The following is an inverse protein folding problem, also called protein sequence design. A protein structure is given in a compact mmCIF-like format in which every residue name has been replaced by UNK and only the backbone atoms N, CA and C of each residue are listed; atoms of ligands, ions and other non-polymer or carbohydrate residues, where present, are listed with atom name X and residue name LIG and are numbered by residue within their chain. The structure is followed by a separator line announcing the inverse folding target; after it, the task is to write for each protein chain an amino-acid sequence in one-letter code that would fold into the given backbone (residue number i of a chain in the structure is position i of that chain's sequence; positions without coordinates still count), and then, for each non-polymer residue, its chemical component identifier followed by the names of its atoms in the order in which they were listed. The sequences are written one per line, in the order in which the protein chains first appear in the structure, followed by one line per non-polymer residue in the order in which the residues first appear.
data_IF_288048176348
#
_entry.id   IF_288048176348
#
_cell.length_a   1.000
_cell.length_b   1.000
_cell.length_c   1.000
_cell.angle_alpha   90.00
_cell.angle_beta   90.00
_cell.angle_gamma   90.00
#
_symmetry.space_group_name_H-M   'P 1'
#
loop_
_entity.id
_entity.type
_entity.pdbx_description
1 polymer ?
#
# COMPACT_ATOMS: atom_id res chain seq x y z
N UNK A 1 -21.43 -0.15 -39.49
CA UNK A 1 -22.01 -1.84 -38.26
C UNK A 1 -21.84 -1.84 -37.53
N UNK A 2 -22.70 -1.51 -36.81
CA UNK A 2 -23.18 -0.91 -35.52
C UNK A 2 -23.71 -2.39 -34.31
N UNK A 3 -22.53 -2.71 -33.55
CA UNK A 3 -22.85 -3.94 -32.97
C UNK A 3 -24.22 -3.01 -31.44
N UNK A 4 -25.21 -3.09 -31.60
CA UNK A 4 -26.25 -2.81 -30.20
C UNK A 4 -25.45 -3.78 -28.98
N UNK A 5 -25.05 -3.14 -28.39
CA UNK A 5 -24.86 -3.15 -26.55
C UNK A 5 -25.76 -3.33 -25.70
N UNK A 6 -26.57 -4.65 -25.50
CA UNK A 6 -27.40 -5.14 -24.67
C UNK A 6 -26.94 -4.16 -23.32
N UNK A 7 -27.70 -3.59 -23.06
CA UNK A 7 -27.84 -2.91 -21.67
C UNK A 7 -28.90 -3.71 -20.51
N UNK A 8 -27.83 -4.86 -19.59
CA UNK A 8 -28.00 -5.85 -18.92
C UNK A 8 -28.07 -4.51 -17.36
N UNK A 9 -29.51 -4.23 -17.11
CA UNK A 9 -29.59 -3.78 -16.33
C UNK A 9 -29.26 -5.02 -14.87
N UNK A 10 -28.66 -4.53 -14.19
CA UNK A 10 -28.50 -5.60 -12.85
C UNK A 10 -29.35 -5.25 -12.16
N UNK A 11 -30.28 -6.35 -11.74
CA UNK A 11 -31.17 -6.62 -10.04
C UNK A 11 -30.25 -6.51 -8.74
N UNK A 12 -29.89 -6.15 -7.91
CA UNK A 12 -29.43 -6.05 -6.28
C UNK A 12 -30.42 -7.40 -5.86
N UNK A 13 -29.73 -8.83 -6.43
CA UNK A 13 -29.73 -9.99 -5.50
C UNK A 13 -29.51 -9.73 -4.11
N UNK A 14 -30.02 -9.10 -3.42
CA UNK A 14 -30.02 -9.15 -1.67
C UNK A 14 -30.17 -10.60 -1.30
N UNK A 15 -29.32 -11.45 -2.08
CA UNK A 15 -29.48 -12.67 -0.91
C UNK A 15 -28.39 -13.03 0.29
N UNK A 16 -27.87 -12.64 0.98
CA UNK A 16 -27.58 -13.19 2.26
C UNK A 16 -28.13 -14.27 2.46
N UNK A 17 -27.87 -15.62 2.25
CA UNK A 17 -27.67 -16.86 2.71
C UNK A 17 -26.86 -16.98 3.87
N UNK A 18 -27.39 -16.95 5.04
CA UNK A 18 -26.75 -17.09 6.36
C UNK A 18 -27.10 -18.35 6.36
N UNK A 19 -26.26 -19.21 5.51
CA UNK A 19 -26.33 -20.84 5.48
C UNK A 19 -25.86 -21.18 6.92
N UNK A 20 -26.51 -21.19 8.28
CA UNK A 20 -25.96 -22.42 9.45
C UNK A 20 -25.94 -23.16 8.84
N UNK A 21 -24.81 -23.70 8.52
CA UNK A 21 -24.89 -25.36 8.11
C UNK A 21 -25.02 -26.36 9.17
N UNK A 22 -26.14 -26.70 9.32
CA UNK A 22 -26.75 -28.08 10.33
C UNK A 22 -26.34 -28.92 8.95
N UNK A 23 -25.18 -29.77 9.45
CA UNK A 23 -25.39 -31.07 8.72
C UNK A 23 -26.58 -31.68 8.45
N UNK A 24 -26.71 -31.90 7.47
CA UNK A 24 -28.15 -32.55 7.02
C UNK A 24 -28.40 -33.97 7.89
N UNK A 25 -29.37 -34.66 8.38
CA UNK A 25 -29.22 -35.26 9.35
C UNK A 25 -29.45 -36.71 8.58
N UNK A 26 -29.73 -36.74 7.08
CA UNK A 26 -29.06 -37.86 5.94
C UNK A 26 -27.60 -37.93 6.05
N UNK A 27 -26.57 -36.91 5.82
CA UNK A 27 -25.32 -37.24 5.78
C UNK A 27 -24.52 -37.79 7.04
N UNK A 28 -25.36 -37.65 8.13
CA UNK A 28 -24.79 -37.80 9.31
C UNK A 28 -25.28 -39.26 9.87
N UNK A 29 -26.75 -39.70 9.23
CA UNK A 29 -27.12 -41.30 9.55
C UNK A 29 -26.26 -41.79 8.09
N UNK A 30 -25.91 -41.58 7.23
CA UNK A 30 -25.26 -42.40 6.02
C UNK A 30 -23.81 -42.74 6.89
N UNK A 31 -22.96 -41.33 7.67
CA UNK A 31 -21.56 -41.51 8.34
C UNK A 31 -21.77 -42.80 9.48
N UNK A 32 -22.91 -42.71 10.07
CA UNK A 32 -23.17 -43.75 11.10
C UNK A 32 -23.78 -44.76 10.54
N UNK A 33 -24.15 -45.32 9.62
CA UNK A 33 -24.44 -46.55 8.81
C UNK A 33 -23.13 -47.47 8.37
N UNK A 34 -22.02 -46.65 7.73
CA UNK A 34 -20.69 -47.02 7.59
C UNK A 34 -19.83 -47.43 8.66
N UNK A 35 -20.07 -47.31 10.21
CA UNK A 35 -19.11 -47.38 11.05
C UNK A 35 -19.53 -48.89 11.36
N UNK A 36 -21.01 -49.46 11.38
CA UNK A 36 -21.34 -50.54 12.38
C UNK A 36 -20.97 -51.89 11.41
N UNK A 37 -21.02 -51.75 10.03
CA UNK A 37 -20.46 -52.96 9.31
C UNK A 37 -19.21 -54.09 9.61
N UNK A 38 -19.36 -54.99 10.99
CA UNK A 38 -19.10 -55.85 11.01
C UNK A 38 -18.97 -56.99 10.01
N UNK A 39 -18.00 -57.68 8.98
CA UNK A 39 -17.56 -58.79 8.28
C UNK A 39 -18.91 -59.96 8.20
N UNK A 40 -19.73 -59.42 7.34
CA UNK A 40 -20.67 -60.86 6.78
C UNK A 40 -20.10 -60.37 5.01
N UNK A 41 -20.44 -61.77 4.66
CA UNK A 41 -19.32 -62.09 3.37
C UNK A 41 -20.56 -61.80 2.33
N UNK A 42 -19.92 -61.77 1.25
CA UNK A 42 -20.18 -60.90 -0.09
C UNK A 42 -21.03 -61.76 -0.49
N UNK A 43 -22.51 -61.42 -0.42
CA UNK A 43 -23.37 -61.67 -1.14
C UNK A 43 -23.41 -60.93 -2.85
N UNK A 44 -22.89 -61.08 -3.92
CA UNK A 44 -23.23 -60.45 -4.88
C UNK A 44 -24.43 -59.47 -4.93
N UNK A 45 -24.49 -58.10 -5.03
CA UNK A 45 -24.67 -57.31 -5.12
C UNK A 45 -25.68 -57.07 -6.05
N UNK A 46 -26.98 -57.38 -6.57
CA UNK A 46 -27.78 -57.53 -7.63
C UNK A 46 -27.60 -56.10 -8.25
N UNK A 47 -27.03 -55.91 -9.52
CA UNK A 47 -26.68 -54.80 -10.06
C UNK A 47 -28.44 -53.66 -10.17
N UNK A 48 -28.00 -52.70 -9.53
CA UNK A 48 -28.83 -51.92 -9.59
C UNK A 48 -30.00 -51.71 -10.67
N UNK A 49 -31.35 -51.13 -10.68
CA UNK A 49 -31.92 -51.22 -11.88
C UNK A 49 -31.43 -49.85 -12.66
N UNK A 50 -31.57 -49.42 -14.22
CA UNK A 50 -30.88 -48.97 -14.94
C UNK A 50 -31.54 -47.72 -14.47
N UNK A 51 -32.71 -47.45 -14.10
CA UNK A 51 -32.88 -46.12 -13.83
C UNK A 51 -32.76 -45.57 -12.58
N UNK A 52 -32.38 -46.57 -11.62
CA UNK A 52 -31.71 -46.20 -9.98
C UNK A 52 -30.25 -45.78 -10.38
N UNK A 53 -29.79 -46.39 -11.47
CA UNK A 53 -28.29 -46.12 -11.62
C UNK A 53 -28.18 -44.74 -12.29
N UNK A 54 -29.16 -44.25 -12.70
CA UNK A 54 -29.54 -42.81 -13.64
C UNK A 54 -29.65 -42.04 -12.61
N UNK A 55 -30.56 -42.06 -11.61
CA UNK A 55 -30.54 -41.08 -10.36
C UNK A 55 -29.13 -41.12 -9.79
N UNK A 56 -28.62 -42.00 -9.35
CA UNK A 56 -26.98 -42.09 -8.52
C UNK A 56 -25.90 -41.07 -9.39
N UNK A 57 -26.03 -41.34 -10.93
CA UNK A 57 -25.11 -40.28 -11.98
C UNK A 57 -25.95 -38.85 -11.39
N UNK A 58 -26.79 -38.79 -11.51
CA UNK A 58 -27.39 -37.21 -11.29
C UNK A 58 -27.22 -36.50 -10.18
N UNK A 59 -27.54 -37.70 -9.20
CA UNK A 59 -26.88 -36.60 -7.89
C UNK A 59 -25.55 -36.70 -7.78
N UNK A 60 -24.64 -37.77 -8.45
CA UNK A 60 -22.91 -37.37 -8.38
C UNK A 60 -22.72 -36.03 -9.26
N UNK A 61 -23.20 -36.23 -10.59
CA UNK A 61 -23.39 -34.58 -11.12
C UNK A 61 -23.78 -33.53 -10.27
N UNK A 62 -24.92 -33.70 -9.60
CA UNK A 62 -25.19 -32.56 -8.81
C UNK A 62 -24.44 -32.14 -8.14
N UNK A 63 -24.18 -32.88 -7.27
CA UNK A 63 -22.79 -32.61 -6.23
C UNK A 63 -21.54 -31.99 -6.79
N UNK A 64 -21.58 -32.40 -7.99
CA UNK A 64 -20.04 -31.95 -8.90
C UNK A 64 -20.48 -30.69 -9.21
N UNK A 65 -21.61 -30.12 -9.59
CA UNK A 65 -22.03 -29.16 -10.01
C UNK A 65 -22.07 -27.98 -9.02
N UNK A 66 -22.16 -28.38 -7.58
CA UNK A 66 -22.70 -27.52 -6.14
C UNK A 66 -21.09 -27.15 -6.00
N UNK A 67 -20.06 -28.45 -6.25
CA UNK A 67 -18.46 -27.99 -5.76
C UNK A 67 -17.95 -26.85 -6.77
N UNK A 68 -18.37 -26.94 -7.75
CA UNK A 68 -17.45 -26.28 -8.87
C UNK A 68 -18.37 -25.19 -8.69
N UNK A 69 -19.97 -24.87 -8.66
CA UNK A 69 -20.47 -23.26 -8.15
C UNK A 69 -19.75 -22.77 -7.04
N UNK A 70 -19.32 -23.29 -5.74
CA UNK A 70 -18.92 -22.76 -4.62
C UNK A 70 -17.51 -22.67 -4.95
N UNK A 71 -16.20 -23.31 -5.74
CA UNK A 71 -15.31 -22.79 -6.05
C UNK A 71 -15.21 -21.47 -6.61
N UNK A 72 -16.21 -21.23 -7.85
CA UNK A 72 -16.43 -20.36 -8.50
C UNK A 72 -16.94 -18.87 -7.86
N UNK A 73 -17.57 -19.43 -6.50
CA UNK A 73 -18.02 -18.35 -5.99
C UNK A 73 -16.81 -17.90 -4.92
N UNK A 74 -15.87 -18.74 -4.15
CA UNK A 74 -15.02 -18.07 -3.90
C UNK A 74 -14.10 -17.71 -4.46
N UNK A 75 -13.83 -17.93 -5.71
CA UNK A 75 -13.05 -17.00 -6.93
C UNK A 75 -13.06 -16.01 -6.91
N UNK A 76 -14.99 -16.18 -7.53
CA UNK A 76 -15.34 -14.65 -7.50
C UNK A 76 -14.99 -13.38 -6.64
N UNK A 77 -15.36 -13.92 -4.97
CA UNK A 77 -15.07 -13.08 -4.06
C UNK A 77 -13.68 -12.96 -4.03
N UNK A 78 -12.54 -13.43 -4.01
CA UNK A 78 -11.11 -13.51 -4.50
C UNK A 78 -11.29 -11.84 -5.15
N UNK A 79 -11.01 -12.08 -7.02
CA UNK A 79 -11.29 -11.25 -7.87
C UNK A 79 -11.67 -9.97 -7.47
N UNK A 80 -13.04 -9.78 -6.95
CA UNK A 80 -13.80 -8.68 -6.49
C UNK A 80 -12.88 -8.02 -5.33
N UNK A 81 -12.31 -9.03 -4.47
CA UNK A 81 -11.68 -8.35 -3.78
C UNK A 81 -10.01 -7.30 -3.84
N UNK A 82 -9.36 -8.32 -4.88
CA UNK A 82 -8.09 -8.01 -5.85
C UNK A 82 -8.66 -6.68 -6.33
N UNK A 83 -9.56 -6.55 -7.34
CA UNK A 83 -9.60 -5.26 -8.16
C UNK A 83 -10.61 -3.96 -7.46
N UNK A 84 -11.08 -4.10 -6.24
CA UNK A 84 -11.15 -3.21 -5.27
C UNK A 84 -9.96 -2.63 -4.59
N UNK A 85 -8.53 -3.83 -4.06
CA UNK A 85 -7.06 -3.12 -4.01
C UNK A 85 -6.91 -2.43 -4.76
N UNK A 86 -6.82 -2.90 -6.28
CA UNK A 86 -6.15 -2.46 -7.57
C UNK A 86 -7.14 -1.05 -7.98
N UNK A 87 -8.21 -0.83 -7.56
CA UNK A 87 -9.42 0.46 -7.54
C UNK A 87 -8.61 1.56 -6.39
N UNK A 88 -8.18 1.26 -5.15
CA UNK A 88 -7.93 2.09 -4.15
C UNK A 88 -6.54 2.62 -4.15
N UNK A 89 -5.86 1.52 -5.24
CA UNK A 89 -4.00 2.05 -5.46
C UNK A 89 -4.34 3.20 -6.77
N UNK A 90 -5.12 2.73 -7.53
CA UNK A 90 -4.72 3.50 -9.02
C UNK A 90 -4.55 4.85 -8.88
N UNK A 91 -5.12 5.75 -8.12
CA UNK A 91 -5.98 7.10 -7.79
C UNK A 91 -4.35 7.98 -7.57
N UNK A 92 -3.76 6.92 -6.79
CA UNK A 92 -2.03 7.32 -5.70
C UNK A 92 -1.01 6.75 -7.08
N UNK A 93 -1.37 6.52 -8.24
CA UNK A 93 -0.44 6.14 -9.43
C UNK A 93 -0.82 7.25 -10.14
N UNK A 94 -1.76 7.35 -10.53
CA UNK A 94 -2.37 8.85 -10.81
C UNK A 94 -2.38 10.12 -10.48
N UNK A 95 -0.84 10.61 -9.79
CA UNK A 95 -0.77 11.64 -9.45
C UNK A 95 -1.54 12.65 -10.44
N UNK A 96 -1.73 14.66 -10.01
CA UNK A 96 -2.14 15.25 -11.32
C UNK A 96 -1.19 14.88 -12.44
N UNK A 97 -1.58 15.12 -13.62
CA UNK A 97 -1.12 15.07 -14.71
C UNK A 97 1.02 15.99 -15.24
N UNK A 98 0.84 16.50 -14.12
CA UNK A 98 2.45 17.64 -14.00
C UNK A 98 3.01 16.92 -12.79
N UNK A 99 3.05 15.42 -12.26
CA UNK A 99 4.09 14.84 -11.65
C UNK A 99 4.48 13.93 -11.68
N UNK A 100 4.24 13.43 -12.81
CA UNK A 100 4.65 11.57 -13.01
C UNK A 100 6.07 11.87 -13.74
N UNK A 101 6.44 12.49 -14.20
CA UNK A 101 7.69 13.13 -15.08
C UNK A 101 8.96 13.29 -13.43
N UNK A 102 8.63 13.36 -12.44
CA UNK A 102 9.52 13.53 -11.50
C UNK A 102 10.15 12.17 -11.45
N UNK A 103 9.13 11.55 -11.34
CA UNK A 103 9.04 9.92 -10.45
C UNK A 103 9.74 8.98 -11.45
N UNK A 104 9.40 9.53 -12.79
CA UNK A 104 10.48 8.50 -13.85
C UNK A 104 11.79 9.33 -14.23
N UNK A 105 11.77 10.35 -13.66
CA UNK A 105 13.39 10.72 -13.92
C UNK A 105 14.26 10.49 -12.85
N UNK A 106 13.42 9.70 -12.06
CA UNK A 106 13.90 9.26 -10.45
C UNK A 106 15.29 7.70 -10.74
N UNK A 107 14.34 6.72 -11.63
CA UNK A 107 14.28 5.44 -12.07
C UNK A 107 15.60 5.78 -13.45
N UNK A 108 15.66 6.86 -14.50
CA UNK A 108 16.79 6.61 -15.22
C UNK A 108 18.09 7.28 -14.70
N UNK A 109 18.99 6.34 -14.27
CA UNK A 109 20.46 6.91 -13.86
C UNK A 109 20.70 7.94 -13.52
N UNK A 110 21.81 8.99 -12.94
CA UNK A 110 22.74 9.68 -13.30
C UNK A 110 23.89 9.21 -14.11
N UNK A 111 23.84 9.51 -15.52
CA UNK A 111 24.90 8.98 -16.54
C UNK A 111 26.02 9.41 -16.05
N UNK A 112 27.09 8.27 -15.54
CA UNK A 112 28.11 8.25 -14.78
C UNK A 112 29.23 9.63 -15.13
N UNK A 113 29.76 10.76 -14.15
CA UNK A 113 31.09 11.24 -14.26
C UNK A 113 31.73 10.60 -14.08
N UNK A 114 32.62 9.91 -15.40
CA UNK A 114 34.18 9.61 -15.30
C UNK A 114 34.04 9.47 -16.55
N UNK A 115 35.24 10.55 -16.69
CA UNK A 115 36.75 10.58 -18.03
C UNK A 115 37.07 12.06 -17.48
N UNK A 116 37.66 12.28 -16.70
CA UNK A 116 39.29 13.37 -16.83
C UNK A 116 40.03 12.53 -17.25
N UNK A 117 40.44 12.68 -18.71
CA UNK A 117 41.51 12.22 -19.65
C UNK A 117 42.14 13.78 -20.40
N UNK A 118 42.96 13.91 -20.36
CA UNK A 118 43.19 14.81 -21.18
C UNK A 118 43.52 14.13 -22.76
N UNK A 119 43.46 14.61 -23.96
CA UNK A 119 44.36 14.65 -24.98
C UNK A 119 43.78 15.02 -26.13
N UNK A 120 44.87 16.45 -26.65
CA UNK A 120 44.72 17.16 -27.25
C UNK A 120 44.63 16.41 -28.88
N UNK A 121 44.02 16.90 -29.74
CA UNK A 121 44.42 16.30 -30.84
C UNK A 121 43.33 17.11 -32.10
N UNK A 122 43.78 17.95 -32.63
CA UNK A 122 42.97 18.93 -33.76
C UNK A 122 43.07 18.14 -34.98
N UNK A 123 41.75 17.73 -35.42
CA UNK A 123 41.45 17.76 -37.02
C UNK A 123 40.12 18.91 -37.00
N UNK A 124 39.22 19.01 -38.29
CA UNK A 124 38.73 19.75 -38.98
C UNK A 124 37.54 19.99 -39.68
N UNK A 125 36.31 20.12 -39.05
CA UNK A 125 35.24 21.19 -40.21
C UNK A 125 34.69 20.33 -41.14
N UNK A 126 33.22 20.18 -41.50
CA UNK A 126 32.34 19.88 -42.65
C UNK A 126 31.09 20.83 -42.18
N UNK A 127 30.96 21.56 -43.04
CA UNK A 127 29.88 22.60 -43.53
C UNK A 127 28.81 21.44 -43.69
N UNK A 128 27.60 22.00 -42.90
CA UNK A 128 25.95 22.41 -43.38
C UNK A 128 25.60 22.20 -44.59
N UNK A 129 24.48 21.66 -45.15
CA UNK A 129 23.76 22.52 -45.50
C UNK A 129 22.03 22.69 -44.78
N UNK A 130 21.52 23.38 -45.42
CA UNK A 130 19.81 23.79 -44.49
C UNK A 130 18.77 23.83 -45.39
N UNK A 131 17.66 24.11 -44.65
CA UNK A 131 16.29 24.35 -45.08
C UNK A 131 15.04 23.31 -45.30
N UNK A 132 14.37 22.82 -44.40
CA UNK A 132 12.90 23.83 -44.71
C UNK A 132 11.78 23.46 -43.59
N UNK A 133 11.27 24.70 -44.07
CA UNK A 133 9.81 24.78 -42.76
C UNK A 133 8.74 24.24 -42.92
N UNK A 134 8.12 23.87 -42.09
CA UNK A 134 6.92 22.98 -41.90
C UNK A 134 6.05 23.84 -40.39
N UNK A 135 5.59 24.69 -40.33
CA UNK A 135 4.55 25.69 -39.68
C UNK A 135 3.60 24.72 -39.76
N UNK A 136 2.71 24.13 -39.24
CA UNK A 136 1.08 23.67 -39.04
C UNK A 136 0.56 24.01 -37.80
N UNK A 137 -0.60 24.52 -37.52
CA UNK A 137 -1.00 25.45 -36.67
C UNK A 137 -2.00 24.04 -36.18
N UNK A 138 -2.25 24.47 -34.72
CA UNK A 138 -2.89 23.69 -33.28
C UNK A 138 -4.66 23.68 -33.65
N UNK A 139 -5.07 22.69 -34.04
CA UNK A 139 -6.48 22.21 -33.88
C UNK A 139 -6.58 22.02 -32.22
N UNK A 140 -7.42 22.67 -31.63
CA UNK A 140 -8.67 22.49 -30.17
C UNK A 140 -9.41 21.53 -30.72
N UNK A 141 -10.13 21.14 -30.06
CA UNK A 141 -11.75 20.69 -30.31
C UNK A 141 -12.35 20.54 -28.67
N UNK A 142 -13.37 21.57 -28.71
CA UNK A 142 -14.77 21.62 -28.41
C UNK A 142 -15.06 20.71 -26.55
N UNK A 143 -14.65 22.12 -26.07
CA UNK A 143 -15.59 22.00 -24.52
C UNK A 143 -17.11 21.29 -24.83
N UNK A 144 -17.26 20.46 -24.35
CA UNK A 144 -19.20 20.41 -24.23
C UNK A 144 -19.33 20.28 -22.95
N UNK A 145 -20.27 21.33 -22.67
CA UNK A 145 -21.44 21.87 -21.24
C UNK A 145 -22.26 20.63 -21.30
N UNK A 146 -21.81 19.60 -19.74
CA UNK A 146 -22.98 18.86 -19.69
C UNK A 146 -24.76 19.52 -19.28
N UNK A 147 -25.41 19.47 -19.28
CA UNK A 147 -26.94 20.48 -19.12
C UNK A 147 -26.93 19.74 -17.06
N UNK A 148 -27.98 20.66 -16.62
CA UNK A 148 -27.77 20.10 -15.33
C UNK A 148 -29.06 19.04 -15.00
N UNK A 149 -28.55 17.65 -14.55
CA UNK A 149 -29.63 17.03 -14.21
C UNK A 149 -30.51 17.28 -13.24
N UNK A 150 -31.79 16.87 -13.31
CA UNK A 150 -32.90 17.52 -12.44
C UNK A 150 -32.74 16.74 -10.81
N UNK A 151 -33.56 17.34 -10.09
CA UNK A 151 -33.59 17.08 -8.53
C UNK A 151 -35.28 16.25 -8.70
N UNK A 152 -35.73 15.52 -8.41
CA UNK A 152 -36.97 15.06 -8.33
C UNK A 152 -36.85 14.21 -7.12
N UNK A 153 -37.57 15.15 -6.54
CA UNK A 153 -37.98 14.45 -5.02
C UNK A 153 -39.65 13.64 -5.17
N UNK A 154 -39.95 11.91 -4.38
CA UNK A 154 -41.29 12.27 -4.07
C UNK A 154 -41.17 12.28 -2.52
N UNK A 155 -42.15 12.84 -2.11
CA UNK A 155 -42.73 12.35 -0.80
C UNK A 155 -44.09 11.61 -1.28
N UNK A 156 -45.05 10.79 -0.33
CA UNK A 156 -45.81 10.44 -0.35
C UNK A 156 -46.52 9.21 0.81
N UNK A 157 -46.43 8.95 1.88
CA UNK A 157 -47.57 8.24 2.42
C UNK A 157 -47.51 6.89 2.46
N UNK A 158 -47.39 6.37 3.54
CA UNK A 158 -47.37 4.90 3.72
C UNK A 158 -47.59 4.65 5.10
N UNK A 159 -49.09 5.12 5.88
CA UNK A 159 -49.53 4.53 7.01
C UNK A 159 -49.68 3.00 7.39
N UNK A 160 -48.99 2.88 8.67
CA UNK A 160 -49.20 0.93 8.61
C UNK A 160 -49.40 1.10 10.54
N UNK A 161 -50.43 0.87 11.28
CA UNK A 161 -50.68 0.61 12.51
C UNK A 161 -49.70 -0.97 12.91
N UNK A 162 -49.67 -0.78 14.35
CA UNK A 162 -49.54 -1.84 14.85
C UNK A 162 -48.10 -2.87 15.48
N UNK A 163 -48.27 -2.29 16.94
CA UNK A 163 -48.85 -2.80 17.98
C UNK A 163 -47.41 -3.43 18.70
N UNK A 164 -47.20 -2.91 20.18
CA UNK A 164 -47.31 -3.64 21.35
C UNK A 164 -46.13 -4.87 21.63
N UNK A 165 -45.14 -4.01 22.21
CA UNK A 165 -44.68 -5.22 23.21
C UNK A 165 -43.99 -4.20 23.96
N UNK A 166 -44.02 -4.41 25.78
CA UNK A 166 -44.07 -3.62 26.98
C UNK A 166 -42.85 -4.10 27.34
N UNK A 167 -42.50 -3.86 28.13
CA UNK A 167 -41.43 -4.26 29.46
C UNK A 167 -39.63 -4.12 29.71
N UNK A 168 -39.35 -4.32 31.09
CA UNK A 168 -38.85 -3.16 31.41
C UNK A 168 -37.30 -3.09 31.36
N UNK A 169 -36.94 -1.63 31.41
CA UNK A 169 -35.38 -1.32 32.39
C UNK A 169 -35.49 -1.66 33.29
N UNK A 170 -34.21 -1.44 34.46
CA UNK A 170 -34.27 -1.21 35.87
C UNK A 170 -32.80 -0.07 35.33
N UNK A 171 -33.68 1.02 36.02
CA UNK A 171 -32.40 1.93 36.26
C UNK A 171 -31.50 1.44 37.49
N UNK A 172 -30.29 1.98 37.78
CA UNK A 172 -29.96 2.57 39.39
C UNK A 172 -29.76 4.07 39.20
N UNK A 173 -29.80 4.50 40.42
CA UNK A 173 -30.25 5.78 40.78
C UNK A 173 -29.00 6.36 40.87
N UNK A 174 -28.95 7.71 41.16
CA UNK A 174 -28.22 9.04 41.49
C UNK A 174 -27.58 9.16 42.94
N UNK A 175 -27.10 9.10 43.67
CA UNK A 175 -26.41 9.41 44.91
C UNK A 175 -25.70 10.69 45.32
N UNK A 176 -26.56 11.29 45.88
CA UNK A 176 -25.51 12.92 46.98
C UNK A 176 -23.79 12.84 46.19
N UNK A 177 -23.81 14.43 46.10
CA UNK A 177 -23.91 15.52 47.11
C UNK A 177 -23.24 15.28 47.76
N UNK A 178 -21.80 15.85 48.07
CA UNK A 178 -20.41 16.80 49.01
C UNK A 178 -19.96 17.75 48.11
N UNK A 179 -20.46 19.16 48.01
CA UNK A 179 -19.80 20.20 49.16
C UNK A 179 -18.89 20.78 48.64
N UNK A 180 -18.95 22.10 48.47
CA UNK A 180 -17.83 22.99 48.20
C UNK A 180 -16.97 23.60 49.67
N UNK A 181 -16.30 24.13 49.55
CA UNK A 181 -15.90 25.03 49.93
C UNK A 181 -15.31 26.43 48.99
N UNK A 182 -16.07 27.77 49.14
CA UNK A 182 -15.09 29.02 48.72
C UNK A 182 -13.72 29.19 49.25
N UNK A 183 -13.20 30.18 47.99
CA UNK A 183 -11.85 30.47 48.09
C UNK A 183 -11.36 31.14 46.52
N UNK A 184 -11.89 32.20 46.74
CA UNK A 184 -12.03 33.67 46.66
C UNK A 184 -10.04 34.21 46.01
N UNK A 185 -10.29 34.99 45.11
CA UNK A 185 -9.55 36.31 45.40
C UNK A 185 -8.34 36.04 44.79
N UNK A 186 -7.83 36.53 43.88
CA UNK A 186 -6.43 36.70 43.07
C UNK A 186 -6.42 37.16 41.38
N UNK A 187 -7.02 38.24 41.57
CA UNK A 187 -6.90 39.70 40.08
C UNK A 187 -5.63 39.86 40.40
N UNK A 188 -4.47 39.29 39.12
CA UNK A 188 -3.64 40.16 38.36
C UNK A 188 -3.51 39.99 36.86
N UNK A 189 -4.66 41.02 36.54
CA UNK A 189 -3.87 42.15 35.25
C UNK A 189 -2.82 42.62 35.30
N UNK A 190 -1.66 41.99 34.21
CA UNK A 190 -0.74 42.93 34.02
C UNK A 190 -0.17 42.48 32.78
N UNK A 191 -0.81 43.54 31.61
CA UNK A 191 -0.49 44.60 30.42
C UNK A 191 0.88 44.82 30.48
N UNK A 192 1.87 44.98 29.69
CA UNK A 192 2.80 46.01 29.40
C UNK A 192 2.61 46.82 28.37
N UNK A 193 2.14 48.00 28.94
CA UNK A 193 1.45 49.17 27.68
C UNK A 193 3.08 49.64 27.05
N UNK A 194 2.98 49.44 25.78
CA UNK A 194 4.11 50.99 25.39
C UNK A 194 5.34 51.61 25.47
N UNK A 195 5.90 51.77 24.68
CA UNK A 195 7.35 53.14 24.29
C UNK A 195 8.50 52.31 23.72
N UNK A 196 9.37 52.99 22.94
CA UNK A 196 9.29 54.56 22.30
C UNK A 196 10.26 54.00 20.92
N UNK A 197 10.09 54.75 20.03
CA UNK A 197 10.51 55.31 18.84
C UNK A 197 12.16 54.93 18.57
N UNK A 198 11.64 54.29 17.39
CA UNK A 198 13.03 54.56 16.02
C UNK A 198 12.54 54.38 14.89
N UNK A 199 12.50 55.53 14.40
CA UNK A 199 12.05 56.02 12.91
C UNK A 199 13.39 56.31 12.06
N UNK A 200 14.50 55.33 11.90
CA UNK A 200 15.53 55.47 10.98
C UNK A 200 15.02 56.15 9.69
N UNK A 201 15.11 56.84 9.67
CA UNK A 201 15.12 57.61 7.42
C UNK A 201 16.19 56.90 6.93
N UNK A 202 16.17 56.47 5.59
CA UNK A 202 16.44 56.59 4.35
C UNK A 202 18.16 56.38 4.36
N UNK A 203 18.32 54.74 3.72
CA UNK A 203 20.07 55.14 2.83
C UNK A 203 19.44 54.04 2.02
N UNK A 204 19.53 54.68 0.21
CA UNK A 204 19.79 54.13 -0.99
C UNK A 204 20.96 53.80 -1.11
N UNK A 205 21.34 52.27 -1.60
CA UNK A 205 22.63 52.28 -2.34
C UNK A 205 23.25 50.91 -1.90
N UNK A 206 23.30 49.81 -1.74
CA UNK A 206 24.48 48.84 -1.42
C UNK A 206 23.68 47.39 -2.39
N UNK A 207 23.95 47.46 -3.72
CA UNK A 207 23.91 46.22 -4.64
C UNK A 207 25.25 45.31 -4.02
N UNK A 208 24.52 44.62 -2.92
CA UNK A 208 24.93 43.65 -2.15
C UNK A 208 24.48 42.29 -3.38
N UNK A 209 26.08 42.03 -3.99
CA UNK A 209 26.37 40.32 -4.39
C UNK A 209 25.35 39.56 -3.61
N UNK A 210 24.57 39.35 -4.39
CA UNK A 210 23.64 37.62 -3.78
C UNK A 210 24.70 36.32 -4.40
N UNK A 211 25.38 36.35 -3.38
CA UNK A 211 26.32 35.18 -3.22
C UNK A 211 25.52 34.32 -2.94
N UNK A 212 24.91 33.13 -3.68
CA UNK A 212 24.24 32.53 -3.79
C UNK A 212 25.69 31.33 -3.37
N UNK A 213 25.60 31.18 -1.86
CA UNK A 213 26.44 30.21 -1.10
C UNK A 213 25.37 29.18 -1.10
N UNK A 214 25.30 28.44 -1.70
CA UNK A 214 24.29 26.80 -1.85
C UNK A 214 25.88 26.32 -0.52
N UNK A 215 24.95 26.18 0.26
CA UNK A 215 25.28 25.70 1.69
C UNK A 215 24.98 24.12 1.27
N UNK A 216 25.80 23.37 0.97
CA UNK A 216 26.11 22.08 0.79
C UNK A 216 25.10 21.35 2.28
N UNK A 217 24.27 21.25 2.82
CA UNK A 217 23.71 20.30 3.68
C UNK A 217 24.14 19.18 3.78
N UNK A 218 24.68 18.41 4.68
CA UNK A 218 25.21 17.12 4.58
C UNK A 218 24.21 16.43 4.79
N UNK A 219 24.29 14.87 4.48
CA UNK A 219 23.41 14.27 3.97
C UNK A 219 23.04 13.67 5.86
N UNK A 220 23.53 13.60 6.90
CA UNK A 220 23.66 13.80 8.10
C UNK A 220 22.25 14.40 8.38
N UNK A 221 22.42 16.07 8.20
CA UNK A 221 21.43 17.08 8.19
C UNK A 221 20.22 16.54 8.05
N UNK A 222 19.92 15.91 6.61
CA UNK A 222 18.78 15.80 5.94
C UNK A 222 17.74 14.73 6.80
N UNK A 223 18.90 13.52 6.99
CA UNK A 223 18.71 12.35 8.00
C UNK A 223 17.64 12.94 9.37
N UNK A 224 18.73 14.00 9.91
CA UNK A 224 18.27 14.63 11.33
C UNK A 224 16.87 15.52 11.15
N UNK A 225 16.70 16.52 10.16
CA UNK A 225 15.30 17.34 9.60
C UNK A 225 14.13 16.04 9.23
N UNK A 226 14.81 14.97 8.64
CA UNK A 226 13.31 13.23 8.06
C UNK A 226 13.03 13.15 9.75
N UNK A 227 14.03 13.09 10.45
CA UNK A 227 13.68 12.13 11.80
C UNK A 227 12.97 13.18 12.68
N UNK A 228 13.38 14.16 13.03
CA UNK A 228 12.44 15.71 13.71
C UNK A 228 11.17 15.86 13.18
N UNK A 229 11.19 15.81 11.54
CA UNK A 229 9.67 15.52 10.92
C UNK A 229 8.43 14.55 11.38
N UNK A 230 9.57 13.02 11.55
CA UNK A 230 8.83 11.89 11.88
C UNK A 230 8.10 11.99 13.12
N UNK A 231 9.06 12.13 14.28
CA UNK A 231 9.03 12.43 15.34
C UNK A 231 7.57 13.35 16.05
N UNK A 232 7.95 14.12 15.35
CA UNK A 232 6.85 15.79 15.08
C UNK A 232 5.45 15.24 14.90
N UNK A 233 5.36 14.17 13.71
CA UNK A 233 3.76 14.03 13.14
C UNK A 233 3.56 12.66 14.52
N UNK A 234 4.55 12.21 14.75
CA UNK A 234 3.87 11.01 15.93
C UNK A 234 3.33 11.55 17.25
N UNK A 235 4.10 12.33 17.81
CA UNK A 235 3.65 13.21 18.96
C UNK A 235 2.46 13.72 18.64
N UNK A 236 2.49 15.02 17.51
CA UNK A 236 0.91 15.50 17.35
C UNK A 236 -0.30 14.29 17.13
N UNK A 237 0.57 13.35 15.99
CA UNK A 237 -1.09 12.48 16.04
C UNK A 237 -1.09 11.30 17.50
N UNK A 238 -0.18 11.34 18.09
CA UNK A 238 -0.56 10.93 20.08
C UNK A 238 -1.85 12.05 20.71
N UNK A 239 -1.39 13.10 20.65
CA UNK A 239 -2.19 13.72 21.66
C UNK A 239 -3.54 14.09 20.74
N UNK A 240 -3.80 13.96 19.52
CA UNK A 240 -5.03 13.72 18.97
C UNK A 240 -5.96 12.51 18.47
N UNK A 241 -5.32 11.62 19.01
CA UNK A 241 -6.07 10.18 19.13
C UNK A 241 -6.45 10.42 20.51
N UNK A 242 -5.62 10.96 21.64
CA UNK A 242 -5.88 10.86 22.55
C UNK A 242 -7.12 11.66 23.12
N UNK A 243 -7.21 13.12 21.66
CA UNK A 243 -8.19 14.04 22.08
C UNK A 243 -10.10 13.46 21.89
N UNK A 244 -9.78 12.77 20.63
CA UNK A 244 -10.80 12.32 19.84
C UNK A 244 -11.05 10.81 20.23
N UNK A 245 -10.28 9.96 21.24
CA UNK A 245 -11.11 8.80 22.37
C UNK A 245 -11.39 9.55 22.81
N UNK A 246 -11.42 10.33 23.93
CA UNK A 246 -11.96 11.09 24.92
C UNK A 246 -13.55 11.87 24.61
N UNK A 247 -13.46 12.84 23.46
CA UNK A 247 -14.40 13.86 22.69
C UNK A 247 -13.99 13.19 21.17
N UNK A 248 -14.86 12.31 20.55
CA UNK A 248 -15.36 12.01 19.09
C UNK A 248 -15.47 13.54 18.49
N UNK A 249 -14.91 13.84 17.79
CA UNK A 249 -14.85 14.85 16.70
C UNK A 249 -13.87 15.06 15.48
N UNK A 250 -14.85 15.25 14.16
CA UNK A 250 -14.11 15.76 12.85
C UNK A 250 -13.60 16.49 12.75
N UNK A 251 -13.01 17.45 13.75
CA UNK A 251 -12.23 18.37 13.64
C UNK A 251 -10.61 17.67 13.89
N UNK A 252 -11.06 16.61 14.79
CA UNK A 252 -9.62 16.45 14.98
C UNK A 252 -8.76 15.42 13.75
N UNK A 253 -9.66 14.41 13.37
CA UNK A 253 -9.56 13.75 12.05
C UNK A 253 -8.93 14.73 10.58
N UNK A 254 -9.34 15.92 10.82
CA UNK A 254 -9.16 16.61 9.83
C UNK A 254 -7.82 17.14 10.20
N UNK A 255 -7.34 17.56 11.10
CA UNK A 255 -6.15 18.06 11.87
C UNK A 255 -5.10 17.07 11.96
N UNK A 256 -5.38 15.49 11.83
CA UNK A 256 -4.63 14.43 11.71
C UNK A 256 -4.38 14.14 10.39
N UNK A 257 -5.01 14.18 8.98
CA UNK A 257 -4.76 14.90 8.02
C UNK A 257 -3.85 15.41 7.63
N UNK A 258 -3.89 17.19 8.05
CA UNK A 258 -3.17 18.25 7.95
C UNK A 258 -2.08 17.65 8.07
N UNK A 259 -1.87 17.40 9.01
CA UNK A 259 -0.51 17.01 9.95
C UNK A 259 0.06 16.04 9.27
N UNK A 260 -0.44 15.00 8.48
CA UNK A 260 0.26 14.08 7.64
C UNK A 260 0.81 14.39 6.23
N UNK A 261 -0.23 15.61 5.94
CA UNK A 261 0.48 16.31 4.62
C UNK A 261 1.17 17.12 4.36
N UNK A 262 2.12 17.25 5.97
CA UNK A 262 2.89 18.28 5.93
C UNK A 262 4.32 17.45 6.36
N UNK A 263 3.94 15.98 6.83
CA UNK A 263 4.61 15.15 6.69
C UNK A 263 4.86 14.97 5.63
N UNK A 264 4.17 14.38 4.65
CA UNK A 264 4.44 13.92 3.08
C UNK A 264 4.90 15.02 2.39
N UNK A 265 4.90 16.34 2.14
CA UNK A 265 5.33 17.43 1.88
C UNK A 265 7.04 17.35 2.27
N UNK A 266 7.47 17.19 3.61
CA UNK A 266 8.96 17.27 3.99
C UNK A 266 9.34 15.80 3.14
N UNK A 267 8.40 14.42 3.07
CA UNK A 267 8.99 13.07 3.07
C UNK A 267 9.37 14.24 1.40
N UNK A 268 8.98 14.11 0.49
CA UNK A 268 8.46 15.11 -0.59
C UNK A 268 10.05 15.80 -0.91
N UNK A 269 10.47 16.80 -0.38
CA UNK A 269 11.33 17.72 -0.06
C UNK A 269 12.41 17.00 0.45
N UNK A 270 12.32 16.00 1.28
CA UNK A 270 14.06 15.64 1.70
C UNK A 270 14.06 14.26 0.88
N UNK A 271 13.01 13.29 0.22
CA UNK A 271 12.96 12.16 -0.24
C UNK A 271 13.62 11.91 -1.50
N UNK A 272 13.04 13.14 -2.38
CA UNK A 272 13.42 13.24 -3.55
C UNK A 272 14.80 12.92 -3.96
N UNK A 273 15.68 14.03 -3.07
CA UNK A 273 17.30 13.56 -3.48
C UNK A 273 17.93 12.47 -2.46
N UNK A 274 17.46 12.09 -1.96
CA UNK A 274 18.24 10.99 -0.98
C UNK A 274 16.95 9.66 -0.54
N UNK A 275 16.88 9.11 -1.52
CA UNK A 275 15.97 7.59 -1.09
C UNK A 275 16.43 6.78 -0.37
N UNK A 276 17.98 6.92 0.26
CA UNK A 276 18.50 5.98 0.78
C UNK A 276 17.91 6.30 2.23
N UNK A 277 17.67 7.58 2.74
CA UNK A 277 17.07 7.66 3.75
C UNK A 277 15.63 7.26 4.20
N UNK A 278 14.71 7.21 3.52
CA UNK A 278 14.03 5.96 3.56
C UNK A 278 13.86 4.91 3.59
N UNK A 279 14.72 4.48 2.78
CA UNK A 279 15.05 3.01 3.09
C UNK A 279 15.58 2.36 4.21
N UNK A 280 16.16 3.12 4.93
CA UNK A 280 17.19 2.68 6.07
C UNK A 280 16.33 2.89 7.03
N UNK A 281 15.06 3.63 7.26
CA UNK A 281 14.47 3.70 8.61
C UNK A 281 13.51 2.45 8.67
N UNK A 282 13.30 1.60 7.58
CA UNK A 282 12.65 0.45 8.33
C UNK A 282 13.62 -0.41 9.29
N UNK A 283 14.42 -0.31 9.41
CA UNK A 283 15.18 -1.17 10.16
C UNK A 283 15.78 -0.19 11.52
N UNK A 284 16.23 1.01 11.63
CA UNK A 284 16.31 1.69 12.57
C UNK A 284 15.30 1.52 14.11
N UNK A 285 16.24 1.66 15.34
CA UNK A 285 14.85 2.14 16.58
C UNK A 285 15.58 3.13 16.38
N UNK A 286 14.76 4.26 16.79
CA UNK A 286 14.38 5.89 16.53
C UNK A 286 14.96 6.11 18.20
N UNK A 287 14.91 5.61 19.31
CA UNK A 287 15.30 5.89 20.36
C UNK A 287 16.67 5.76 20.73
N UNK A 288 17.28 4.26 19.99
CA UNK A 288 18.37 4.16 19.92
C UNK A 288 19.39 4.41 19.19
N UNK A 289 18.78 4.72 17.99
CA UNK A 289 19.73 5.36 16.52
C UNK A 289 19.81 3.93 15.42
N UNK A 290 20.26 2.62 16.55
CA UNK A 290 20.77 1.51 16.01
C UNK A 290 19.72 0.90 15.51
N UNK A 291 20.75 0.26 13.99
CA UNK A 291 19.75 -0.52 13.36
C UNK A 291 19.70 -2.27 14.14
N UNK A 292 18.28 -1.98 13.95
CA UNK A 292 17.65 -3.15 14.73
C UNK A 292 16.53 -3.48 14.47
N UNK A 293 16.16 -4.80 14.09
CA UNK A 293 14.18 -5.47 13.68
C UNK A 293 13.68 -5.18 14.48
N UNK A 294 12.22 -4.86 14.86
CA UNK A 294 11.52 -5.14 15.84
C UNK A 294 10.98 -6.19 16.32
N UNK A 295 10.76 -6.90 17.23
CA UNK A 295 10.58 -8.15 17.87
C UNK A 295 9.26 -8.74 17.04
N UNK A 296 8.95 -9.71 16.41
CA UNK A 296 8.28 -10.73 15.52
C UNK A 296 6.55 -10.28 15.89
N UNK A 297 6.64 -9.93 17.50
CA UNK A 297 4.98 -9.79 18.69
C UNK A 297 4.98 -8.68 18.15
N UNK A 298 6.26 -7.61 17.91
CA UNK A 298 5.75 -5.90 18.30
C UNK A 298 4.04 -5.81 17.09
N UNK A 299 4.51 -6.25 15.78
CA UNK A 299 3.19 -6.06 14.62
C UNK A 299 2.14 -6.28 15.34
N UNK A 300 2.06 -7.73 16.04
CA UNK A 300 0.63 -8.18 16.72
C UNK A 300 0.43 -6.99 17.57
N UNK A 301 1.04 -6.63 18.26
CA UNK A 301 0.57 -5.61 19.59
C UNK A 301 0.01 -4.61 18.56
N UNK A 302 0.65 -3.92 17.43
CA UNK A 302 -0.21 -2.43 17.13
C UNK A 302 -1.18 -3.21 16.34
N UNK A 303 -1.03 -4.09 15.60
CA UNK A 303 -2.42 -4.85 14.66
C UNK A 303 -3.61 -4.63 15.38
N UNK A 304 -3.58 -5.67 16.99
CA UNK A 304 -4.79 -5.56 17.88
C UNK A 304 -4.89 -4.07 18.23
N UNK A 305 -4.46 -3.17 18.04
CA UNK A 305 -4.80 -1.80 18.43
C UNK A 305 -5.40 -1.32 17.56
N UNK A 306 -5.36 -1.61 16.31
CA UNK A 306 -6.22 -0.91 15.08
C UNK A 306 -7.76 -1.18 15.07
N UNK A 307 -8.06 -2.49 15.69
CA UNK A 307 -9.49 -2.68 15.56
C UNK A 307 -10.24 -3.16 13.97
N UNK A 308 -9.36 -3.91 13.43
CA UNK A 308 -9.53 -3.57 11.91
C UNK A 308 -10.67 -4.59 11.58
N UNK A 309 -11.80 -3.92 10.92
CA UNK A 309 -13.08 -4.69 10.31
C UNK A 309 -12.63 -6.24 9.52
N UNK A 310 -13.30 -6.83 9.15
CA UNK A 310 -13.62 -7.86 8.18
C UNK A 310 -13.16 -7.70 6.81
N UNK A 311 -13.75 -6.54 6.51
CA UNK A 311 -13.51 -5.76 4.92
C UNK A 311 -12.18 -5.01 5.05
N UNK A 312 -11.34 -4.96 5.87
CA UNK A 312 -10.32 -4.25 5.94
C UNK A 312 -9.03 -6.00 6.06
N UNK A 313 -9.41 -6.38 6.91
CA UNK A 313 -8.80 -7.71 6.49
C UNK A 313 -8.38 -8.61 5.25
N UNK A 314 -9.59 -8.33 4.60
CA UNK A 314 -9.59 -9.23 3.37
C UNK A 314 -9.17 -8.52 2.19
N UNK A 315 -9.14 -7.02 2.36
CA UNK A 315 -8.17 -6.10 1.50
C UNK A 315 -6.75 -6.18 1.53
N UNK A 316 -6.53 -6.43 2.66
CA UNK A 316 -4.75 -6.64 3.23
C UNK A 316 -5.12 -8.46 3.01
N UNK A 317 -5.16 -9.56 2.92
CA UNK A 317 -5.22 -10.91 2.21
C UNK A 317 -4.60 -10.50 0.72
N UNK A 318 -6.06 -9.65 0.35
CA UNK A 318 -5.92 -9.81 -1.04
C UNK A 318 -4.77 -8.97 -1.54
N UNK A 319 -4.25 -7.63 -1.42
CA UNK A 319 -3.06 -7.08 -1.14
C UNK A 319 -1.58 -7.95 -1.04
N UNK A 320 -1.65 -8.66 -0.01
CA UNK A 320 -0.62 -9.54 0.18
C UNK A 320 -0.25 -10.79 -0.76
N UNK A 321 -1.52 -10.94 -1.10
CA UNK A 321 -1.36 -12.45 -2.11
C UNK A 321 -1.08 -11.77 -3.17
N UNK A 322 -1.54 -10.71 -3.51
CA UNK A 322 -0.68 -9.71 -5.32
C UNK A 322 0.80 -9.45 -4.98
N UNK A 323 1.00 -9.09 -3.71
CA UNK A 323 2.65 -8.60 -3.34
C UNK A 323 3.23 -10.05 -3.74
N UNK A 324 2.74 -11.34 -3.05
CA UNK A 324 3.36 -12.75 -3.20
C UNK A 324 3.59 -12.58 -4.40
N UNK A 325 2.45 -12.69 -5.59
CA UNK A 325 2.63 -13.35 -6.81
C UNK A 325 3.90 -12.08 -8.07
N UNK A 326 3.64 -11.13 -7.21
CA UNK A 326 4.50 -10.44 -8.27
C UNK A 326 6.09 -10.67 -7.60
N UNK A 327 6.23 -10.48 -5.86
CA UNK A 327 7.69 -10.81 -5.88
C UNK A 327 8.00 -12.35 -6.32
N UNK A 328 7.36 -13.33 -6.20
CA UNK A 328 7.38 -14.61 -6.67
C UNK A 328 8.16 -14.45 -7.85
N UNK A 329 7.98 -13.74 -9.28
CA UNK A 329 8.16 -13.41 -10.78
C UNK A 329 9.48 -12.77 -9.70
N UNK A 330 10.01 -12.12 -9.50
CA UNK A 330 11.25 -11.45 -9.07
C UNK A 330 11.83 -11.94 -8.45
N UNK A 331 11.89 -12.95 -7.61
CA UNK A 331 12.48 -13.89 -6.84
C UNK A 331 13.45 -14.43 -8.01
N UNK A 332 12.38 -15.68 -8.80
CA UNK A 332 12.79 -16.41 -9.75
C UNK A 332 13.59 -15.59 -10.64
N UNK A 333 13.30 -14.57 -11.55
CA UNK A 333 14.28 -13.85 -12.16
C UNK A 333 15.88 -13.76 -11.71
N UNK A 334 15.81 -13.02 -10.35
CA UNK A 334 17.17 -12.79 -9.77
C UNK A 334 18.12 -14.04 -9.27
N UNK A 335 17.68 -15.41 -8.91
CA UNK A 335 17.92 -16.20 -9.18
C UNK A 335 18.52 -16.65 -10.41
N UNK A 336 17.90 -16.50 -11.64
CA UNK A 336 18.33 -16.90 -12.97
C UNK A 336 19.46 -16.38 -13.01
N UNK A 337 19.18 -14.46 -13.37
CA UNK A 337 20.27 -13.64 -13.34
C UNK A 337 21.88 -13.99 -12.80
N UNK A 338 21.51 -14.57 -11.21
CA UNK A 338 22.60 -14.72 -10.22
C UNK A 338 23.33 -15.88 -10.73
N UNK A 339 22.87 -16.78 -11.32
CA UNK A 339 23.15 -17.97 -12.32
C UNK A 339 24.18 -17.80 -13.37
N UNK A 340 23.43 -16.99 -14.16
CA UNK A 340 23.91 -16.26 -15.66
C UNK A 340 25.22 -15.55 -15.50
N UNK A 341 25.52 -14.78 -14.07
CA UNK A 341 26.40 -13.68 -13.78
C UNK A 341 27.36 -14.99 -13.05
N UNK A 342 27.14 -15.55 -12.14
CA UNK A 342 27.92 -17.02 -11.43
C UNK A 342 28.59 -17.64 -12.46
N UNK A 343 28.24 -18.19 -13.65
CA UNK A 343 28.50 -18.79 -14.91
C UNK A 343 29.56 -17.89 -15.70
N UNK A 344 29.43 -16.90 -15.94
CA UNK A 344 30.12 -16.13 -16.50
C UNK A 344 31.31 -15.21 -16.15
N UNK A 345 31.24 -15.47 -14.61
CA UNK A 345 32.47 -15.09 -13.93
C UNK A 345 33.51 -16.30 -13.78
N UNK A 346 32.88 -17.84 -13.27
CA UNK A 346 33.72 -18.99 -13.53
C UNK A 346 34.07 -19.07 -14.71
N UNK A 347 33.37 -18.84 -16.04
CA UNK A 347 34.02 -18.66 -17.24
C UNK A 347 35.31 -17.63 -17.45
N UNK A 348 35.06 -16.49 -16.89
CA UNK A 348 36.27 -15.66 -16.74
C UNK A 348 37.85 -15.43 -15.91
N UNK A 349 37.07 -16.64 -14.65
CA UNK A 349 38.02 -17.12 -13.61
C UNK A 349 39.28 -18.30 -14.31
N UNK A 350 38.48 -19.08 -14.87
CA UNK A 350 39.72 -20.23 -15.58
C UNK A 350 40.21 -20.12 -16.44
N UNK A 351 41.04 -18.63 -17.02
CA UNK A 351 41.16 -18.36 -18.04
C UNK A 351 42.95 -17.62 -18.10
N UNK A 352 43.68 -17.73 -16.79
CA UNK A 352 45.32 -17.06 -17.22
C UNK A 352 46.36 -18.12 -17.04
N UNK A 353 46.25 -19.45 -17.39
CA UNK A 353 46.87 -20.70 -17.82
C UNK A 353 46.25 -21.37 -18.81
N UNK A 354 45.68 -21.04 -19.71
CA UNK A 354 45.19 -22.13 -20.99
C UNK A 354 45.55 -20.84 -22.33
N UNK A 355 46.63 -21.22 -22.88
CA UNK A 355 47.23 -20.51 -24.06
C UNK A 355 46.63 -20.91 -25.18
N UNK A 356 45.83 -20.23 -25.33
CA UNK A 356 44.42 -20.42 -26.79
C UNK A 356 43.50 -20.34 -26.63
N UNK A 357 42.92 -19.39 -25.66
CA UNK A 357 41.88 -18.66 -25.15
C UNK A 357 41.71 -17.55 -26.46
N UNK A 358 40.76 -17.72 -27.64
CA UNK A 358 40.89 -16.72 -28.39
C UNK A 358 40.17 -15.34 -27.89
N UNK A 359 40.67 -14.06 -28.10
CA UNK A 359 39.90 -13.01 -27.34
C UNK A 359 39.00 -12.70 -27.88
N UNK A 360 37.50 -13.15 -28.59
CA UNK A 360 36.60 -13.07 -29.17
C UNK A 360 35.51 -13.87 -27.91
N UNK A 361 36.11 -14.44 -27.36
CA UNK A 361 35.30 -15.74 -26.03
C UNK A 361 35.44 -14.53 -24.57
N UNK A 362 36.19 -13.75 -24.68
CA UNK A 362 36.56 -12.71 -23.53
C UNK A 362 35.18 -11.69 -23.48
N UNK A 363 35.26 -11.34 -24.73
CA UNK A 363 34.43 -9.88 -25.15
C UNK A 363 33.18 -10.39 -24.61
N UNK A 364 32.43 -11.74 -25.44
CA UNK A 364 31.34 -12.27 -25.63
C UNK A 364 31.14 -12.19 -23.96
N UNK A 365 31.69 -12.88 -23.05
CA UNK A 365 31.58 -12.25 -21.12
C UNK A 365 31.39 -11.63 -20.91
N UNK A 366 32.01 -10.61 -21.56
CA UNK A 366 31.49 -9.16 -20.81
C UNK A 366 30.40 -8.68 -20.85
N UNK A 367 30.25 -8.82 -22.37
CA UNK A 367 28.87 -8.22 -23.17
C UNK A 367 27.72 -8.97 -22.66
N UNK A 368 27.98 -10.29 -22.28
CA UNK A 368 26.76 -11.14 -21.36
C UNK A 368 26.61 -10.64 -19.91
N UNK A 369 27.60 -10.58 -19.04
CA UNK A 369 27.95 -9.78 -17.95
C UNK A 369 27.36 -8.46 -17.80
N UNK A 370 27.40 -7.16 -18.31
CA UNK A 370 26.80 -6.17 -18.31
C UNK A 370 25.10 -6.38 -18.89
N UNK A 371 24.95 -6.88 -19.92
CA UNK A 371 23.74 -7.48 -19.75
C UNK A 371 22.60 -8.07 -18.70
N UNK A 372 23.69 -8.82 -18.30
CA UNK A 372 22.49 -9.31 -16.93
C UNK A 372 22.51 -8.67 -15.80
N UNK A 373 23.64 -7.22 -15.41
CA UNK A 373 23.73 -6.50 -14.62
C UNK A 373 22.56 -5.66 -14.73
N UNK A 374 22.38 -4.93 -16.28
CA UNK A 374 20.94 -4.27 -16.53
C UNK A 374 19.80 -5.09 -16.30
N UNK A 375 19.54 -6.42 -16.41
CA UNK A 375 18.77 -6.96 -16.08
C UNK A 375 18.45 -6.83 -14.69
N UNK A 376 19.48 -6.98 -13.80
CA UNK A 376 19.60 -7.10 -12.02
C UNK A 376 18.84 -5.25 -12.06
N UNK A 377 19.03 -4.75 -12.56
CA UNK A 377 18.72 -3.54 -12.11
C UNK A 377 17.22 -3.31 -12.71
N UNK A 378 17.09 -3.34 -13.62
CA UNK A 378 15.14 -3.68 -13.76
C UNK A 378 14.85 -4.34 -12.65
N UNK A 379 15.24 -5.44 -12.40
CA UNK A 379 14.82 -6.46 -11.23
C UNK A 379 14.74 -5.92 -9.86
N UNK A 380 15.97 -5.07 -9.31
CA UNK A 380 15.67 -4.02 -8.29
C UNK A 380 14.47 -3.39 -8.46
N UNK A 381 14.39 -2.57 -9.62
CA UNK A 381 13.11 -1.37 -9.69
C UNK A 381 11.43 -2.27 -9.46
N UNK A 382 11.69 -3.49 -10.18
CA UNK A 382 10.55 -3.95 -10.12
C UNK A 382 10.09 -4.91 -8.18
N UNK A 383 11.02 -5.24 -7.94
CA UNK A 383 11.26 -5.40 -6.44
C UNK A 383 10.63 -4.50 -5.43
N UNK A 384 11.09 -2.87 -5.82
CA UNK A 384 10.73 -1.75 -5.25
C UNK A 384 9.51 -1.19 -5.88
N UNK A 385 8.69 -1.90 -6.55
CA UNK A 385 7.68 -1.82 -7.39
C UNK A 385 6.46 -2.75 -6.47
N UNK A 386 6.75 -3.83 -6.24
CA UNK A 386 6.43 -4.78 -5.62
C UNK A 386 6.01 -4.64 -3.81
N UNK A 387 7.21 -3.96 -3.38
CA UNK A 387 7.12 -3.76 -2.30
C UNK A 387 5.99 -2.23 -2.08
N UNK A 388 6.20 -1.09 -3.01
CA UNK A 388 5.49 -0.21 -3.25
C UNK A 388 3.77 -0.37 -2.43
N UNK A 389 3.23 -1.64 -3.12
CA UNK A 389 1.70 -2.13 -3.11
C UNK A 389 1.84 -1.92 -1.62
N UNK A 390 2.34 -2.71 -0.71
CA UNK A 390 2.33 -2.22 0.46
C UNK A 390 2.18 -1.25 1.21
N UNK A 391 2.87 -0.56 1.14
CA UNK A 391 3.17 0.67 1.67
C UNK A 391 1.37 1.66 0.85
N UNK A 392 1.21 1.45 -0.09
CA UNK A 392 0.18 1.95 -0.74
C UNK A 392 -1.24 1.70 -0.60
N UNK A 393 -0.96 -0.13 0.01
CA UNK A 393 -2.41 -0.21 0.56
C UNK A 393 -2.45 0.40 2.00
N UNK A 394 -1.84 0.39 2.84
CA UNK A 394 -1.58 1.74 4.35
C UNK A 394 -1.83 2.95 4.10
N UNK A 395 -1.44 3.60 2.68
CA UNK A 395 -1.84 4.98 2.42
C UNK A 395 -3.09 4.96 1.77
N UNK A 396 -3.81 3.87 1.06
CA UNK A 396 -5.22 3.87 0.61
C UNK A 396 -6.30 4.53 2.01
N UNK A 397 -7.39 4.34 1.00
CA UNK A 397 -8.85 4.46 2.32
C UNK A 397 -9.47 3.23 2.56
N UNK A 398 -8.50 2.24 2.78
CA UNK A 398 -8.95 1.08 3.76
C UNK A 398 -8.76 1.32 5.13
N UNK A 399 -7.87 2.07 5.30
CA UNK A 399 -7.39 2.39 6.38
C UNK A 399 -8.22 4.01 6.73
N UNK A 400 -8.64 4.11 8.06
CA UNK A 400 -9.62 5.14 8.09
C UNK A 400 -8.36 6.40 8.74
N UNK A 401 -7.94 7.81 8.94
CA UNK A 401 -7.31 8.80 9.21
C UNK A 401 -6.74 8.37 10.82
N UNK A 402 -7.29 7.88 11.65
CA UNK A 402 -7.57 7.62 12.74
C UNK A 402 -6.36 6.43 13.30
N UNK A 403 -6.78 5.09 11.95
CA UNK A 403 -6.17 4.16 11.81
C UNK A 403 -4.42 4.21 11.40
N UNK A 404 -4.50 5.16 10.58
CA UNK A 404 -3.07 5.04 9.85
C UNK A 404 -1.80 6.40 10.74
N UNK A 405 -2.87 7.20 11.84
CA UNK A 405 -2.26 7.68 12.95
C UNK A 405 -1.75 7.07 13.79
N UNK A 406 -3.00 5.89 14.62
CA UNK A 406 -2.43 4.67 15.14
C UNK A 406 -1.25 3.81 14.60
N UNK A 407 -1.48 3.20 13.64
CA UNK A 407 0.09 2.80 12.83
C UNK A 407 1.55 3.55 12.99
N UNK A 408 1.57 4.49 12.92
CA UNK A 408 2.52 5.78 13.07
C UNK A 408 2.86 5.90 14.28
N UNK A 409 1.91 5.82 15.30
CA UNK A 409 1.96 6.36 16.67
C UNK A 409 2.59 4.48 17.56
N UNK A 410 1.74 3.93 17.35
CA UNK A 410 2.15 2.16 17.58
C UNK A 410 3.10 2.01 17.40
N UNK A 411 3.38 2.34 15.98
CA UNK A 411 4.97 1.52 15.66
C UNK A 411 6.46 2.35 16.43
N UNK A 412 6.06 3.00 17.21
CA UNK A 412 7.29 4.22 17.80
C UNK A 412 7.71 2.58 18.95
N UNK A 413 9.38 2.81 19.07
CA UNK A 413 10.19 3.24 18.37
C UNK A 413 10.55 2.57 17.16
N UNK A 414 9.65 2.22 16.51
CA UNK A 414 10.26 1.81 15.24
C UNK A 414 9.76 2.35 13.86
N UNK A 415 10.03 2.35 12.84
CA UNK A 415 9.68 3.17 11.59
C UNK A 415 8.39 2.08 11.16
N UNK A 416 7.41 2.46 10.43
CA UNK A 416 6.30 1.22 10.08
C UNK A 416 6.51 0.41 9.25
N UNK A 417 6.53 -0.85 9.25
CA UNK A 417 6.84 -1.66 8.27
C UNK A 417 5.45 -2.11 7.38
N UNK A 418 5.31 -1.46 6.22
CA UNK A 418 3.98 -1.65 5.64
C UNK A 418 3.79 -3.13 5.73
N UNK A 419 4.69 -3.86 4.95
CA UNK A 419 4.90 -5.52 4.58
C UNK A 419 4.60 -6.31 5.94
N UNK A 420 4.90 -5.95 6.48
CA UNK A 420 4.84 -6.71 8.26
C UNK A 420 3.61 -6.70 9.19
N UNK A 421 2.99 -5.15 9.39
CA UNK A 421 1.73 -4.90 9.35
C UNK A 421 0.46 -5.29 8.59
N UNK A 422 0.51 -5.37 7.16
CA UNK A 422 -0.20 -5.95 6.18
C UNK A 422 -0.16 -7.45 6.43
N UNK A 423 1.14 -8.24 6.49
CA UNK A 423 0.86 -9.34 7.26
C UNK A 423 0.49 -9.97 8.05
N UNK A 424 0.55 -9.16 9.33
CA UNK A 424 0.09 -9.64 10.68
C UNK A 424 -1.86 -9.56 10.39
N UNK A 425 -2.48 -8.39 9.70
CA UNK A 425 -3.47 -8.12 9.67
C UNK A 425 -4.33 -9.14 8.79
N UNK A 426 -3.24 -9.86 7.94
CA UNK A 426 -4.00 -11.04 7.15
C UNK A 426 -4.13 -12.18 7.95
N UNK A 427 -3.57 -12.27 9.10
CA UNK A 427 -3.43 -13.33 9.83
C UNK A 427 -2.13 -14.34 9.83
N UNK A 428 -1.77 -14.10 8.79
CA UNK A 428 -0.17 -14.91 8.62
C UNK A 428 0.70 -14.51 9.81
N UNK A 429 0.84 -15.22 10.80
CA UNK A 429 2.06 -14.68 11.42
C UNK A 429 3.53 -15.77 11.52
N UNK A 430 3.52 -16.14 10.38
CA UNK A 430 4.49 -17.00 9.94
C UNK A 430 4.92 -16.02 8.07
N UNK A 431 5.65 -14.92 8.20
CA UNK A 431 6.20 -15.05 7.04
C UNK A 431 7.71 -15.51 7.07
N UNK A 432 7.97 -16.02 6.44
CA UNK A 432 9.00 -16.52 5.87
C UNK A 432 10.31 -15.80 6.13
N UNK A 433 11.12 -16.14 6.98
CA UNK A 433 12.03 -15.20 7.30
C UNK A 433 13.39 -15.19 6.57
N UNK A 434 12.77 -14.32 5.10
CA UNK A 434 13.77 -14.31 4.72
C UNK A 434 15.14 -13.53 5.04
N UNK A 435 15.32 -13.39 5.95
CA UNK A 435 16.34 -11.86 6.49
C UNK A 435 17.56 -13.49 7.11
N UNK A 436 17.49 -14.45 6.58
CA UNK A 436 18.64 -15.41 6.90
C UNK A 436 19.51 -15.73 5.37
N UNK A 437 18.86 -15.21 4.75
CA UNK A 437 20.20 -15.52 3.43
C UNK A 437 21.04 -14.04 3.37
#
# INVERSE_FOLDING_TARGET
MAMQLLDVKPEPADMNMEENGVPSALTQAMAQASAQGRRRKSTRKKPLRPQQQALVDMEDKLQERLQEYHNATQENARLKARIRVIEAVLPQRQGPPGSVDAAQMLVAGSPGTSAAGQEEGSYPASSLPPTAAGYVAPGSPAIYALPPSMRTQPAGAGTGAGARSASPAPQPQPSRRSEAPSGRSGERSCSPSSEACSRSTAEPGSSLRQGSVSQVTSAQDKSDLWLAAWLNWTRESALLICAYEARPNEEYLQRMEASFDRLKARVVELGLPHAELISNMDQRNLDSGRAQAPPYSFWRVVVERLNCNTAQVAACRAGLALYRERMEVVMRQRRQLAERLAASMQSLQLGPGQEGRQPWTLEKTSVEAEAAAEELDANVAAEGHAMRLARELLRSDIFTPLQRARIAVLSYPYFPDALAIVATIAGETELPSAAQV
#
